data_IF_098339578146
#
_entry.id   IF_098339578146
#
_cell.length_a   1.000
_cell.length_b   1.000
_cell.length_c   1.000
_cell.angle_alpha   90.00
_cell.angle_beta   90.00
_cell.angle_gamma   90.00
#
_symmetry.space_group_name_H-M   'P 1'
#
loop_
_entity.id
_entity.type
_entity.pdbx_description
1 polymer ?
#
# COMPACT_ATOMS: atom_id res chain seq x y z
N UNK A 1 26.77 -46.81 -9.94
CA UNK A 1 27.20 -45.26 -9.02
C UNK A 1 27.22 -44.45 -9.79
N UNK A 2 26.54 -43.58 -10.56
CA UNK A 2 25.89 -42.48 -11.32
C UNK A 2 26.24 -41.03 -10.53
N UNK A 3 27.93 -40.27 -11.31
CA UNK A 3 28.62 -39.11 -10.91
C UNK A 3 27.18 -38.39 -11.10
N UNK A 4 26.68 -37.54 -10.34
CA UNK A 4 26.08 -36.02 -10.52
C UNK A 4 27.02 -35.20 -10.82
N UNK A 5 27.11 -34.97 -12.21
CA UNK A 5 27.16 -33.60 -13.15
C UNK A 5 27.11 -32.42 -12.32
N UNK A 6 27.95 -31.89 -11.64
CA UNK A 6 27.90 -30.47 -11.00
C UNK A 6 27.56 -29.39 -12.15
N UNK A 7 25.89 -28.72 -12.33
CA UNK A 7 26.33 -27.19 -13.19
C UNK A 7 27.33 -26.70 -12.95
N UNK A 8 27.91 -26.27 -14.27
CA UNK A 8 28.90 -25.34 -14.15
C UNK A 8 27.98 -23.88 -14.15
N UNK A 9 27.49 -23.48 -13.10
CA UNK A 9 27.37 -21.71 -12.76
C UNK A 9 28.62 -21.25 -13.15
N UNK A 10 27.87 -20.47 -14.37
CA UNK A 10 28.85 -19.20 -14.77
C UNK A 10 29.00 -18.01 -14.13
N UNK A 11 30.27 -17.80 -13.64
CA UNK A 11 30.54 -17.43 -12.93
C UNK A 11 30.63 -15.37 -13.35
N UNK A 12 29.94 -14.28 -13.15
CA UNK A 12 30.24 -12.98 -13.80
C UNK A 12 31.25 -12.40 -14.14
N UNK A 13 31.90 -11.96 -15.08
CA UNK A 13 33.33 -11.38 -15.45
C UNK A 13 34.10 -11.02 -14.29
N UNK A 14 35.20 -11.02 -14.03
CA UNK A 14 35.87 -10.87 -13.07
C UNK A 14 35.61 -10.95 -11.97
N UNK A 15 34.86 -12.16 -11.17
CA UNK A 15 34.40 -12.32 -10.04
C UNK A 15 35.14 -13.84 -9.73
N UNK A 16 36.03 -13.52 -8.47
CA UNK A 16 36.12 -15.02 -7.68
C UNK A 16 34.82 -16.03 -7.34
N UNK A 17 35.05 -16.88 -7.51
CA UNK A 17 33.62 -17.96 -6.74
C UNK A 17 33.66 -17.31 -5.15
N UNK A 18 34.72 -16.89 -4.27
CA UNK A 18 34.10 -17.25 -3.04
C UNK A 18 33.61 -15.13 -3.20
N UNK A 19 34.04 -14.29 -3.89
CA UNK A 19 33.33 -12.94 -3.94
C UNK A 19 31.99 -13.41 -4.69
N UNK A 20 31.66 -14.00 -5.52
CA UNK A 20 30.07 -14.47 -6.17
C UNK A 20 29.34 -14.86 -4.68
N UNK A 21 29.93 -15.92 -3.79
CA UNK A 21 29.01 -16.70 -2.53
C UNK A 21 28.57 -15.43 -1.74
N UNK A 22 30.21 -15.06 -1.28
CA UNK A 22 29.43 -13.52 -0.29
C UNK A 22 28.55 -12.85 -1.00
N UNK A 23 28.84 -12.20 -2.28
CA UNK A 23 27.58 -11.09 -3.23
C UNK A 23 26.41 -11.99 -2.89
N UNK A 24 26.03 -13.24 -3.17
CA UNK A 24 24.67 -13.63 -2.76
C UNK A 24 24.47 -13.88 -1.84
N UNK A 25 25.35 -13.96 -0.61
CA UNK A 25 24.68 -14.03 0.76
C UNK A 25 24.52 -12.62 1.20
N UNK A 26 25.52 -11.72 0.47
CA UNK A 26 24.73 -10.29 1.14
C UNK A 26 23.73 -9.78 0.35
N UNK A 27 23.33 -10.17 -1.23
CA UNK A 27 21.85 -10.18 -1.76
C UNK A 27 20.78 -10.83 -0.92
N UNK A 28 20.56 -12.16 -0.49
CA UNK A 28 19.80 -12.88 0.58
C UNK A 28 19.70 -11.99 2.16
N UNK A 29 20.82 -11.53 2.17
CA UNK A 29 20.62 -10.96 3.17
C UNK A 29 19.43 -9.75 2.77
N UNK A 30 20.11 -8.84 2.16
CA UNK A 30 19.50 -7.57 1.75
C UNK A 30 18.20 -7.76 1.48
N UNK A 31 17.98 -9.05 0.84
CA UNK A 31 15.92 -9.28 0.45
C UNK A 31 15.37 -9.61 1.39
N UNK A 32 15.93 -10.15 2.76
CA UNK A 32 15.22 -10.24 3.71
C UNK A 32 15.65 -9.41 5.31
N UNK A 33 16.06 -8.28 5.03
CA UNK A 33 16.10 -7.18 5.64
C UNK A 33 14.80 -6.16 5.74
N UNK A 34 14.10 -5.91 6.04
CA UNK A 34 13.11 -5.33 6.16
C UNK A 34 13.04 -3.88 6.13
N UNK A 35 12.69 -3.20 5.08
CA UNK A 35 12.63 -1.57 5.65
C UNK A 35 12.04 -0.84 6.37
N UNK A 36 12.04 -0.20 7.33
CA UNK A 36 10.85 0.23 8.30
C UNK A 36 9.70 1.10 7.23
N UNK A 37 10.52 1.83 6.47
CA UNK A 37 9.69 2.54 5.60
C UNK A 37 9.65 2.23 4.03
N UNK A 38 9.19 1.30 3.41
CA UNK A 38 9.28 0.42 1.99
C UNK A 38 9.48 1.52 1.07
N UNK A 39 7.97 2.65 1.46
CA UNK A 39 7.96 3.35 0.24
C UNK A 39 8.12 4.90 0.65
N UNK A 40 9.38 5.08 1.83
CA UNK A 40 9.73 6.71 2.13
C UNK A 40 10.08 7.17 1.36
N UNK A 41 9.45 8.68 1.15
CA UNK A 41 10.27 9.69 0.68
C UNK A 41 9.78 10.02 -0.69
N UNK A 42 8.24 8.80 -1.00
CA UNK A 42 7.42 9.14 -2.25
C UNK A 42 6.43 9.71 -1.33
N UNK A 43 5.73 11.29 -2.40
CA UNK A 43 4.71 11.89 -2.06
C UNK A 43 3.63 10.97 -1.91
N UNK A 44 3.95 9.95 -2.49
CA UNK A 44 2.61 8.72 -2.85
C UNK A 44 2.62 7.67 -1.79
N UNK A 45 3.68 7.46 -0.55
CA UNK A 45 3.90 6.93 0.25
C UNK A 45 2.38 6.02 0.98
N UNK A 46 1.65 7.34 1.69
CA UNK A 46 0.40 6.89 1.84
C UNK A 46 -0.35 6.03 1.62
N UNK A 47 -0.62 6.24 0.08
CA UNK A 47 -1.27 6.00 -0.78
C UNK A 47 -0.74 4.22 -1.12
N UNK A 48 0.30 4.19 -1.43
CA UNK A 48 0.68 2.61 -1.46
C UNK A 48 0.45 2.24 -0.65
N UNK A 49 0.74 2.56 0.78
CA UNK A 49 0.75 1.87 2.01
C UNK A 49 -0.83 1.08 2.12
N UNK A 50 -1.71 2.19 1.98
CA UNK A 50 -3.00 1.97 1.89
C UNK A 50 -3.57 1.23 0.74
N UNK A 51 -3.20 1.12 -0.50
CA UNK A 51 -3.91 0.20 -1.88
C UNK A 51 -3.20 -1.00 -1.17
N UNK A 52 -2.24 -1.33 -0.93
CA UNK A 52 -1.29 -2.10 0.06
C UNK A 52 -2.46 -2.81 1.04
N UNK A 53 -2.55 -2.83 2.15
CA UNK A 53 -2.94 -3.02 3.23
C UNK A 53 -4.61 -2.82 3.43
N UNK A 54 -5.08 -1.86 2.79
CA UNK A 54 -6.49 -1.78 3.21
C UNK A 54 -7.60 -1.87 2.23
N UNK A 55 -6.71 -1.68 0.93
CA UNK A 55 -8.36 -1.66 -0.37
C UNK A 55 -8.06 -2.74 -0.98
N UNK A 56 -9.28 -3.24 -1.68
CA UNK A 56 -9.53 -4.84 -1.95
C UNK A 56 -9.63 -4.43 -3.60
N UNK A 57 -9.77 -3.46 -3.75
CA UNK A 57 -9.77 -3.50 -5.58
C UNK A 57 -9.60 -1.56 -5.84
N UNK A 58 -8.28 -1.64 -6.72
CA UNK A 58 -8.17 -0.22 -6.73
C UNK A 58 -6.54 0.21 -7.84
N UNK A 59 -7.01 0.67 -8.70
CA UNK A 59 -5.55 1.19 -9.72
C UNK A 59 -5.26 2.77 -9.55
N UNK A 60 -3.97 2.90 -9.47
CA UNK A 60 -3.86 4.34 -9.93
C UNK A 60 -2.51 4.55 -10.73
N UNK A 61 -2.20 5.60 -11.68
CA UNK A 61 -1.43 5.96 -12.67
C UNK A 61 0.02 5.86 -11.62
N UNK A 62 0.71 5.14 -12.61
CA UNK A 62 2.27 5.98 -11.36
C UNK A 62 2.59 6.47 -13.07
N UNK A 63 3.91 7.30 -12.10
CA UNK A 63 4.39 8.49 -12.59
C UNK A 63 6.22 7.88 -12.77
N UNK A 64 6.75 6.79 -13.93
CA UNK A 64 7.45 6.26 -13.83
C UNK A 64 8.74 6.70 -15.10
N UNK A 65 10.09 7.06 -14.34
CA UNK A 65 10.90 7.70 -15.46
C UNK A 65 11.53 6.74 -16.30
N UNK A 66 11.09 7.30 -17.58
CA UNK A 66 11.98 6.24 -18.71
C UNK A 66 10.93 5.76 -19.48
N UNK A 67 9.93 5.48 -18.74
CA UNK A 67 9.13 4.48 -19.52
C UNK A 67 8.25 5.47 -20.62
N UNK A 68 7.73 4.41 -21.66
CA UNK A 68 7.20 4.90 -23.35
C UNK A 68 5.97 4.54 -22.92
N UNK A 69 5.39 3.79 -21.78
CA UNK A 69 3.68 3.17 -22.02
C UNK A 69 3.29 3.63 -20.65
N UNK A 70 2.12 3.51 -20.43
CA UNK A 70 1.73 3.82 -19.44
C UNK A 70 1.30 2.83 -18.21
N UNK A 71 1.53 3.15 -16.95
CA UNK A 71 2.05 1.86 -16.27
C UNK A 71 1.27 2.24 -14.77
N UNK A 72 0.20 1.27 -14.32
CA UNK A 72 -0.71 1.32 -13.25
C UNK A 72 -0.32 0.70 -12.04
N UNK A 73 0.07 1.32 -10.76
CA UNK A 73 -0.45 -0.04 -9.47
C UNK A 73 -1.80 -0.27 -9.32
N UNK A 74 -1.83 -1.53 -8.75
CA UNK A 74 -2.90 -1.87 -8.44
C UNK A 74 -2.91 -2.81 -7.25
N UNK A 75 -4.06 -2.71 -7.04
CA UNK A 75 -4.14 -3.62 -5.08
C UNK A 75 -3.92 -5.15 -5.50
N UNK A 76 -4.53 -5.97 -5.98
CA UNK A 76 -4.44 -7.31 -6.65
C UNK A 76 -4.80 -7.46 -8.10
N UNK A 77 -4.13 -8.28 -9.13
CA UNK A 77 -3.71 -8.55 -10.33
C UNK A 77 -4.53 -10.10 -10.34
N UNK A 78 -5.30 -10.01 -11.66
CA UNK A 78 -5.10 -11.88 -11.97
C UNK A 78 -4.26 -13.05 -11.32
N UNK A 79 -4.53 -13.89 -10.09
CA UNK A 79 -3.89 -14.88 -9.67
C UNK A 79 -2.77 -14.36 -8.92
N UNK A 80 -3.04 -12.97 -8.36
CA UNK A 80 -2.41 -12.20 -7.19
C UNK A 80 -0.52 -11.93 -7.89
N UNK A 81 -0.76 -11.76 -9.53
CA UNK A 81 0.59 -11.83 -9.52
C UNK A 81 1.60 -10.54 -9.28
N UNK A 82 2.73 -10.30 -9.64
CA UNK A 82 3.25 -9.36 -9.79
C UNK A 82 3.17 -8.16 -10.34
N UNK A 83 3.62 -8.21 -11.65
CA UNK A 83 3.03 -7.93 -12.93
C UNK A 83 2.42 -8.06 -13.75
N UNK A 84 1.55 -7.49 -14.86
CA UNK A 84 1.46 -8.23 -16.64
C UNK A 84 1.81 -6.47 -17.49
N UNK A 85 1.41 -6.83 -18.34
CA UNK A 85 1.41 -5.98 -19.84
C UNK A 85 0.41 -6.37 -20.55
N UNK A 86 -0.54 -5.82 -21.08
CA UNK A 86 -1.03 -6.09 -21.84
C UNK A 86 -0.66 -6.27 -23.43
N UNK A 87 -1.93 -7.00 -23.97
CA UNK A 87 -1.36 -7.22 -25.35
C UNK A 87 -1.41 -5.87 -26.20
N UNK A 88 -1.07 -5.33 -27.22
CA UNK A 88 -0.96 -3.85 -27.93
C UNK A 88 -2.37 -3.80 -28.75
N UNK A 89 -3.33 -4.88 -28.99
CA UNK A 89 -4.55 -4.46 -29.37
C UNK A 89 -5.54 -4.38 -28.32
N UNK A 90 -4.90 -4.56 -26.89
CA UNK A 90 -6.06 -4.83 -25.48
C UNK A 90 -5.33 -3.17 -25.12
N UNK A 91 -4.64 -2.07 -25.41
CA UNK A 91 -3.80 -1.09 -25.14
C UNK A 91 -2.93 -0.70 -24.57
N UNK A 92 -1.70 -1.67 -24.07
CA UNK A 92 -0.48 -2.04 -23.90
C UNK A 92 0.04 -1.56 -23.13
N UNK A 93 -0.85 -1.32 -21.98
CA UNK A 93 -1.01 -0.33 -20.73
C UNK A 93 -0.04 -1.74 -19.58
N UNK A 94 0.68 -0.90 -18.51
CA UNK A 94 1.63 -2.52 -17.73
C UNK A 94 0.90 -2.19 -16.38
N UNK A 95 0.23 -2.86 -15.65
CA UNK A 95 -0.20 -3.35 -14.30
C UNK A 95 1.39 -3.74 -13.40
N UNK A 96 1.35 -3.23 -11.99
CA UNK A 96 2.27 -3.75 -11.10
C UNK A 96 1.52 -3.79 -9.92
N UNK A 97 1.00 -5.09 -9.14
CA UNK A 97 0.62 -5.61 -7.91
C UNK A 97 1.32 -5.39 -7.02
N UNK A 98 0.52 -4.74 -5.67
CA UNK A 98 1.17 -4.62 -4.17
C UNK A 98 0.81 -6.21 -3.39
N UNK A 99 -0.36 -6.64 -3.72
CA UNK A 99 -0.56 -7.86 -3.05
C UNK A 99 -0.67 -9.12 -3.55
N UNK A 100 0.98 -9.23 -3.80
CA UNK A 100 1.13 -10.24 -4.99
C UNK A 100 1.64 -11.60 -3.70
N UNK A 101 0.68 -13.03 -4.29
CA UNK A 101 0.84 -13.76 -3.46
C UNK A 101 2.26 -14.90 -3.00
N UNK A 102 3.90 -14.02 -3.88
CA UNK A 102 4.67 -15.07 -3.56
C UNK A 102 5.31 -13.56 -3.48
N UNK A 103 6.54 -12.79 -2.75
CA UNK A 103 7.27 -11.92 -2.24
C UNK A 103 7.84 -11.53 -1.29
N UNK A 104 9.17 -10.57 -0.99
CA UNK A 104 9.31 -10.48 -0.66
C UNK A 104 9.44 -9.79 0.99
N UNK A 105 10.24 -9.76 2.01
CA UNK A 105 9.93 -9.00 3.33
C UNK A 105 9.68 -7.47 2.75
N UNK A 106 10.36 -6.55 1.68
CA UNK A 106 10.36 -5.75 1.46
C UNK A 106 9.78 -5.17 0.10
N UNK A 107 8.43 -4.65 0.08
CA UNK A 107 7.34 -4.16 -0.64
C UNK A 107 7.98 -2.79 -1.57
N UNK A 108 8.48 -2.21 -0.83
CA UNK A 108 9.15 -1.18 -1.98
C UNK A 108 10.18 -2.04 -2.73
N UNK A 109 11.34 -2.88 -2.73
CA UNK A 109 11.84 -3.88 -4.02
C UNK A 109 11.07 -4.31 -4.71
N UNK A 110 9.87 -5.00 -4.32
CA UNK A 110 9.49 -5.96 -4.63
C UNK A 110 8.36 -4.97 -6.22
N UNK A 111 8.21 -3.84 -6.01
CA UNK A 111 7.79 -2.77 -6.61
C UNK A 111 8.50 -2.71 -7.36
N UNK A 112 9.71 -1.91 -6.96
CA UNK A 112 11.07 -1.67 -7.72
C UNK A 112 11.33 -2.97 -9.25
N UNK A 113 11.50 -4.30 -9.04
CA UNK A 113 11.31 -5.17 -8.80
C UNK A 113 10.35 -5.65 -10.54
N UNK A 114 9.58 -5.18 -10.07
CA UNK A 114 8.24 -5.61 -10.82
C UNK A 114 8.33 -4.45 -12.03
N UNK A 115 8.26 -2.84 -11.64
CA UNK A 115 8.76 -2.16 -12.55
C UNK A 115 10.07 -2.13 -13.14
N UNK A 116 10.74 -2.79 -13.09
CA UNK A 116 12.25 -3.18 -13.87
C UNK A 116 11.66 -4.37 -14.90
N UNK A 117 11.33 -4.90 -14.51
CA UNK A 117 10.56 -6.45 -15.17
C UNK A 117 9.87 -5.65 -16.09
N UNK A 118 8.86 -4.50 -16.00
CA UNK A 118 7.53 -4.24 -16.76
C UNK A 118 8.91 -3.22 -17.60
N UNK A 119 9.93 -2.99 -17.73
CA UNK A 119 10.63 -2.05 -18.57
C UNK A 119 11.13 -2.97 -19.99
N UNK A 120 11.43 -4.03 -19.32
CA UNK A 120 12.45 -4.96 -19.94
C UNK A 120 11.50 -6.03 -20.65
N UNK A 121 10.53 -5.86 -20.41
CA UNK A 121 9.51 -6.81 -21.23
C UNK A 121 8.31 -6.49 -21.98
N UNK A 122 7.90 -7.42 -23.04
CA UNK A 122 6.88 -6.97 -24.18
C UNK A 122 5.78 -7.48 -23.99
N UNK A 123 4.74 -6.86 -24.75
CA UNK A 123 3.21 -6.80 -24.25
C UNK A 123 2.84 -8.37 -24.00
N UNK A 124 1.88 -8.83 -23.45
CA UNK A 124 1.59 -10.14 -23.32
C UNK A 124 1.90 -11.07 -22.47
N UNK A 125 3.32 -10.13 -21.91
CA UNK A 125 3.78 -11.10 -21.17
C UNK A 125 2.93 -10.78 -19.16
N UNK A 126 3.52 -11.60 -18.38
CA UNK A 126 3.09 -11.74 -17.01
C UNK A 126 4.49 -12.20 -16.15
N UNK A 127 4.21 -11.08 -14.62
CA UNK A 127 5.46 -11.79 -14.17
C UNK A 127 4.82 -12.50 -12.50
N UNK A 128 4.28 -13.59 -12.46
CA UNK A 128 3.62 -13.80 -11.34
C UNK A 128 4.50 -14.00 -9.92
N UNK A 129 5.52 -13.38 -9.58
CA UNK A 129 6.17 -13.70 -7.99
C UNK A 129 7.09 -12.31 -8.75
N UNK A 130 7.73 -11.69 -7.58
CA UNK A 130 9.05 -10.65 -7.12
C UNK A 130 10.00 -11.69 -6.37
N UNK A 131 11.03 -12.07 -7.11
CA UNK A 131 12.46 -12.16 -6.30
C UNK A 131 13.10 -11.09 -5.93
N UNK A 132 12.95 -10.42 -5.55
CA UNK A 132 14.00 -8.84 -5.60
C UNK A 132 15.55 -9.40 -5.16
N UNK A 133 16.56 -9.56 -5.83
CA UNK A 133 17.51 -10.26 -5.24
C UNK A 133 18.15 -8.43 -5.28
N UNK A 134 18.00 -7.81 -5.24
CA UNK A 134 18.72 -6.54 -4.88
C UNK A 134 19.53 -6.14 -6.40
N UNK A 135 19.26 -6.56 -7.16
CA UNK A 135 19.78 -6.36 -8.53
C UNK A 135 18.80 -5.54 -9.15
N UNK A 136 17.66 -5.07 -9.05
CA UNK A 136 16.56 -4.23 -9.54
C UNK A 136 17.31 -2.70 -8.89
N UNK A 137 16.78 -1.52 -9.82
CA UNK A 137 17.08 -0.25 -9.24
C UNK A 137 16.22 -0.14 -7.92
N UNK A 138 17.11 1.31 -7.23
CA UNK A 138 15.88 1.57 -6.03
C UNK A 138 14.85 2.13 -6.51
N UNK A 139 13.27 1.66 -5.14
CA UNK A 139 12.24 2.47 -6.04
C UNK A 139 12.14 4.19 -6.47
N UNK A 140 12.83 4.85 -5.58
CA UNK A 140 13.42 6.43 -6.01
C UNK A 140 14.30 6.37 -7.04
N UNK A 141 14.51 5.79 -8.26
CA UNK A 141 15.09 6.03 -9.38
C UNK A 141 14.01 5.43 -10.53
N UNK A 142 12.76 4.70 -10.43
CA UNK A 142 12.34 4.61 -11.02
C UNK A 142 10.91 5.78 -11.05
N UNK A 143 10.72 5.92 -9.72
CA UNK A 143 9.60 6.81 -9.39
C UNK A 143 9.43 8.54 -9.44
N UNK A 144 9.04 9.11 -9.95
CA UNK A 144 9.08 10.58 -9.46
C UNK A 144 8.56 10.83 -8.09
N UNK A 145 9.29 11.45 -7.28
CA UNK A 145 9.30 11.34 -6.27
C UNK A 145 8.00 12.34 -5.50
N UNK A 146 7.73 13.42 -6.28
CA UNK A 146 6.70 14.20 -6.15
C UNK A 146 5.03 13.85 -6.28
N UNK A 147 5.34 13.32 -7.00
CA UNK A 147 4.01 12.35 -7.82
C UNK A 147 3.14 12.06 -6.94
N UNK A 148 2.20 12.54 -7.06
CA UNK A 148 0.59 11.83 -5.86
C UNK A 148 0.27 10.98 -6.92
N UNK A 149 -0.94 10.00 -6.34
CA UNK A 149 -1.64 9.15 -7.08
C UNK A 149 -2.93 9.33 -6.89
N UNK A 150 -3.53 9.83 -8.00
CA UNK A 150 -4.87 9.56 -8.37
C UNK A 150 -5.68 7.94 -8.45
N UNK A 151 -6.46 7.76 -7.07
CA UNK A 151 -6.49 6.71 -7.02
C UNK A 151 -8.22 6.26 -7.85
N UNK A 152 -8.12 4.99 -8.39
CA UNK A 152 -9.51 5.02 -9.04
C UNK A 152 -9.99 3.26 -8.10
N UNK A 153 -10.67 3.62 -7.00
CA UNK A 153 -11.81 2.66 -6.47
C UNK A 153 -12.75 1.94 -7.27
N UNK A 154 -13.05 0.51 -6.82
CA UNK A 154 -13.87 -0.05 -7.86
C UNK A 154 -13.97 -1.12 -6.93
N UNK A 155 -15.46 -1.18 -7.21
CA UNK A 155 -16.70 -2.44 -6.17
C UNK A 155 -16.28 -4.03 -6.52
N UNK A 156 -15.68 -4.16 -7.67
CA UNK A 156 -15.56 -5.65 -8.31
C UNK A 156 -13.93 -5.58 -9.00
N UNK A 157 -13.58 -6.70 -9.46
CA UNK A 157 -12.43 -6.69 -10.75
C UNK A 157 -12.52 -6.94 -11.59
N UNK A 158 -13.60 -6.16 -12.62
CA UNK A 158 -13.94 -6.43 -14.20
C UNK A 158 -12.89 -5.46 -14.69
N UNK A 159 -12.36 -4.25 -14.12
CA UNK A 159 -10.85 -3.73 -14.98
C UNK A 159 -10.24 -4.61 -15.03
N UNK A 160 -9.82 -6.11 -14.61
CA UNK A 160 -9.01 -7.23 -14.94
C UNK A 160 -9.15 -7.59 -16.54
N UNK A 161 -10.03 -7.37 -16.75
CA UNK A 161 -10.07 -7.40 -18.56
C UNK A 161 -10.06 -6.08 -19.13
N UNK A 162 -9.35 -6.32 -20.51
CA UNK A 162 -10.19 -5.11 -21.20
C UNK A 162 -11.18 -4.82 -21.79
N UNK A 163 -11.45 -3.81 -22.07
CA UNK A 163 -12.85 -3.67 -22.35
C UNK A 163 -13.19 -4.12 -23.43
N UNK A 164 -14.65 -4.70 -23.46
CA UNK A 164 -14.97 -5.56 -24.19
C UNK A 164 -14.14 -6.67 -24.81
N UNK A 165 -13.63 -6.90 -24.17
CA UNK A 165 -13.08 -8.57 -24.19
C UNK A 165 -13.89 -9.50 -23.80
N UNK A 166 -13.87 -11.04 -24.24
CA UNK A 166 -14.63 -12.18 -24.23
C UNK A 166 -13.90 -12.77 -23.37
N UNK A 167 -14.62 -12.78 -21.93
CA UNK A 167 -14.43 -13.27 -21.02
C UNK A 167 -14.14 -15.32 -21.28
N UNK A 168 -13.00 -15.83 -20.71
CA UNK A 168 -13.21 -17.72 -20.97
C UNK A 168 -13.82 -17.84 -19.36
N UNK A 169 -14.69 -18.97 -19.31
CA UNK A 169 -15.54 -19.50 -18.81
C UNK A 169 -14.91 -19.83 -17.21
N UNK A 170 -13.56 -20.27 -17.49
CA UNK A 170 -12.36 -20.55 -16.39
C UNK A 170 -12.26 -18.63 -15.85
N UNK A 171 -11.65 -17.95 -16.49
CA UNK A 171 -11.82 -16.55 -16.00
C UNK A 171 -13.21 -16.04 -15.32
N UNK A 172 -14.02 -16.42 -15.62
CA UNK A 172 -15.13 -16.06 -15.24
C UNK A 172 -15.34 -16.33 -13.76
N UNK A 173 -15.21 -17.53 -13.37
CA UNK A 173 -15.46 -18.46 -12.23
C UNK A 173 -14.65 -17.56 -11.46
N UNK A 174 -13.30 -17.52 -11.54
CA UNK A 174 -12.08 -16.93 -10.99
C UNK A 174 -12.73 -15.32 -10.74
N UNK A 175 -12.95 -14.91 -11.38
CA UNK A 175 -13.10 -13.19 -11.37
C UNK A 175 -14.61 -12.96 -10.76
N UNK A 176 -15.61 -13.77 -10.64
CA UNK A 176 -16.80 -13.73 -9.67
C UNK A 176 -16.56 -14.33 -8.40
N UNK A 177 -15.35 -15.27 -7.96
CA UNK A 177 -15.25 -15.46 -6.97
C UNK A 177 -14.10 -14.22 -5.93
N UNK A 178 -13.33 -13.67 -6.85
CA UNK A 178 -12.75 -12.32 -6.53
C UNK A 178 -13.74 -10.90 -6.50
N UNK A 179 -14.80 -11.16 -6.94
CA UNK A 179 -15.93 -10.19 -7.23
C UNK A 179 -16.68 -10.47 -5.45
N UNK A 180 -16.97 -11.26 -5.19
CA UNK A 180 -17.78 -12.31 -4.10
C UNK A 180 -16.90 -12.13 -2.94
N UNK A 181 -15.56 -11.60 -3.08
CA UNK A 181 -14.74 -11.06 -1.79
C UNK A 181 -14.36 -9.47 -1.60
N UNK A 182 -14.99 -8.76 -2.34
CA UNK A 182 -14.68 -7.74 -2.46
C UNK A 182 -15.57 -6.65 -1.54
N UNK A 183 -14.28 -6.10 -0.61
CA UNK A 183 -15.36 -5.67 1.00
C UNK A 183 -15.64 -3.76 -0.05
N UNK A 184 -17.08 -3.61 0.36
CA UNK A 184 -17.19 -1.97 -0.39
C UNK A 184 -16.43 -1.32 0.25
N UNK A 185 -15.81 -0.48 -0.59
CA UNK A 185 -14.91 0.93 -0.41
C UNK A 185 -14.37 2.32 -0.68
N UNK A 186 -14.56 3.29 -0.33
CA UNK A 186 -14.55 4.51 -0.99
C UNK A 186 -13.53 5.09 -0.56
N UNK A 187 -12.68 5.66 -1.61
CA UNK A 187 -11.66 7.11 -1.18
C UNK A 187 -12.40 8.23 -0.15
N UNK A 188 -11.56 8.70 1.07
CA UNK A 188 -12.70 10.00 1.64
C UNK A 188 -11.74 10.91 2.26
N UNK A 189 -11.74 11.89 2.15
CA UNK A 189 -10.78 13.26 2.72
C UNK A 189 -10.72 13.59 1.66
N UNK A 190 -10.70 13.53 0.31
CA UNK A 190 -10.33 14.27 -0.98
C UNK A 190 -10.99 15.75 -1.14
N UNK A 191 -11.93 16.12 -0.47
CA UNK A 191 -12.57 17.33 -0.57
C UNK A 191 -11.93 18.09 0.93
N UNK A 192 -10.88 17.65 1.60
CA UNK A 192 -11.04 18.40 2.40
C UNK A 192 -9.38 19.15 2.08
N UNK A 193 -9.53 20.60 2.12
CA UNK A 193 -8.01 20.83 1.87
C UNK A 193 -6.83 20.75 3.14
N UNK A 194 -6.04 21.12 2.28
CA UNK A 194 -4.96 20.30 3.11
C UNK A 194 -5.12 18.91 4.02
N UNK A 195 -5.49 17.96 3.52
CA UNK A 195 -5.45 17.01 4.15
C UNK A 195 -4.24 16.10 4.01
N UNK A 196 -3.88 15.45 4.84
CA UNK A 196 -2.47 14.73 5.04
C UNK A 196 -2.91 13.19 4.83
N UNK A 197 -2.30 12.53 4.28
CA UNK A 197 -2.65 11.63 4.05
C UNK A 197 -3.07 10.92 3.12
N UNK A 198 -4.05 9.24 2.95
CA UNK A 198 -5.19 8.45 2.33
C UNK A 198 -5.78 8.04 3.21
N UNK A 199 -7.12 7.90 2.96
CA UNK A 199 -7.84 7.63 4.16
C UNK A 199 -9.15 6.84 3.55
N UNK A 200 -9.63 5.53 3.42
CA UNK A 200 -10.36 5.01 3.22
C UNK A 200 -11.57 4.41 3.81
N UNK A 201 -13.23 4.75 3.59
CA UNK A 201 -14.42 3.98 4.73
C UNK A 201 -14.05 2.61 3.39
N UNK A 202 -14.67 1.71 4.60
CA UNK A 202 -14.81 0.63 4.12
C UNK A 202 -15.75 0.07 5.23
N UNK A 203 -16.91 -0.95 4.40
CA UNK A 203 -18.02 -1.67 5.10
C UNK A 203 -17.49 -3.51 4.83
N UNK A 204 -16.55 -3.69 5.74
CA UNK A 204 -16.20 -5.43 6.26
C UNK A 204 -17.95 -6.17 6.35
N UNK A 205 -18.78 -5.32 6.94
CA UNK A 205 -20.36 -6.61 7.64
C UNK A 205 -19.88 -5.90 9.16
N UNK A 206 -20.56 -7.13 9.52
CA UNK A 206 -20.38 -7.35 10.94
C UNK A 206 -20.96 -6.23 11.46
N UNK A 207 -21.97 -5.01 11.22
CA UNK A 207 -23.00 -4.34 11.41
C UNK A 207 -21.91 -2.68 11.77
N UNK A 208 -20.88 -2.85 11.61
CA UNK A 208 -19.83 -1.66 11.63
C UNK A 208 -19.20 -1.38 10.00
N UNK A 209 -18.55 0.24 9.40
CA UNK A 209 -17.97 0.67 9.01
C UNK A 209 -16.58 1.00 9.46
N UNK A 210 -15.61 1.82 8.63
CA UNK A 210 -14.73 1.70 9.41
C UNK A 210 -14.03 2.85 8.36
N UNK A 211 -13.38 3.75 8.89
CA UNK A 211 -12.28 4.85 8.00
C UNK A 211 -10.85 4.44 8.37
N UNK A 212 -10.09 3.85 7.64
CA UNK A 212 -8.71 3.66 8.03
C UNK A 212 -7.81 5.02 7.25
N UNK A 213 -7.11 5.76 8.19
CA UNK A 213 -6.58 6.93 7.41
C UNK A 213 -5.04 6.86 7.42
N UNK A 214 -4.14 6.48 6.68
CA UNK A 214 -2.89 6.23 6.54
C UNK A 214 -2.28 7.43 6.88
N UNK A 215 -1.44 7.54 7.32
CA UNK A 215 -0.82 9.30 7.24
C UNK A 215 0.49 8.65 7.52
N UNK A 216 1.71 9.92 6.53
CA UNK A 216 2.62 9.63 6.76
C UNK A 216 3.04 10.28 8.22
N UNK A 217 4.11 10.04 8.67
CA UNK A 217 4.82 10.03 10.49
C UNK A 217 6.35 10.13 10.92
N UNK A 218 6.73 11.28 10.30
CA UNK A 218 8.59 11.47 11.49
C UNK A 218 8.57 11.04 12.26
N UNK A 219 7.55 11.54 13.55
CA UNK A 219 7.92 11.17 15.11
C UNK A 219 6.53 9.94 15.59
N UNK A 220 6.40 9.07 15.72
CA UNK A 220 5.60 8.59 16.15
C UNK A 220 4.55 8.74 17.38
N UNK A 221 5.57 9.48 18.27
CA UNK A 221 5.15 9.87 19.84
C UNK A 221 4.83 11.05 19.72
N UNK A 222 4.87 12.17 19.31
CA UNK A 222 4.59 12.91 18.60
C UNK A 222 3.20 13.30 18.03
N UNK A 223 2.85 12.44 17.26
CA UNK A 223 1.66 11.94 16.51
C UNK A 223 0.46 11.24 17.13
N UNK A 224 1.06 9.89 18.33
CA UNK A 224 0.67 9.44 19.14
C UNK A 224 -0.17 10.62 20.53
N UNK A 225 0.84 12.05 20.76
CA UNK A 225 0.53 12.60 21.65
C UNK A 225 -0.34 13.45 21.39
N UNK A 226 -0.22 13.95 20.16
CA UNK A 226 -1.41 14.66 19.48
C UNK A 226 -2.88 14.36 19.29
N UNK A 227 -2.58 12.44 19.11
CA UNK A 227 -4.18 11.81 19.27
C UNK A 227 -4.86 12.17 20.39
N UNK A 228 -3.88 11.93 21.47
CA UNK A 228 -4.21 11.41 22.91
C UNK A 228 -4.39 12.90 23.26
N UNK A 229 -4.13 14.41 23.14
CA UNK A 229 -4.93 16.10 23.27
C UNK A 229 -5.94 15.96 22.66
N UNK A 230 -6.27 15.62 21.52
CA UNK A 230 -7.75 15.70 20.82
C UNK A 230 -8.50 14.82 21.53
N UNK A 231 -8.20 13.45 21.82
CA UNK A 231 -8.98 12.44 22.86
C UNK A 231 -9.72 13.37 24.16
N UNK A 232 -8.73 13.84 25.18
CA UNK A 232 -8.93 14.01 25.89
C UNK A 232 -9.29 15.50 25.87
N UNK A 233 -9.79 16.20 24.70
CA UNK A 233 -10.60 17.11 24.59
C UNK A 233 -12.33 16.72 24.11
N UNK A 234 -12.46 15.12 23.88
CA UNK A 234 -13.28 14.74 23.17
C UNK A 234 -13.48 15.03 21.85
N UNK A 235 -12.65 15.37 21.20
CA UNK A 235 -12.70 15.58 19.81
C UNK A 235 -12.23 14.70 18.45
N UNK A 236 -11.75 14.01 19.32
CA UNK A 236 -11.52 12.34 18.37
C UNK A 236 -12.29 11.48 18.21
N UNK A 237 -13.29 11.70 16.81
CA UNK A 237 -14.48 11.38 16.47
C UNK A 237 -14.70 11.58 15.53
N UNK A 238 -15.54 11.38 15.07
CA UNK A 238 -15.92 12.15 13.43
C UNK A 238 -17.63 12.28 13.04
N UNK A 239 -17.85 13.33 14.13
CA UNK A 239 -19.05 12.86 14.73
C UNK A 239 -19.99 12.44 15.19
N UNK A 240 -21.58 12.34 15.47
CA UNK A 240 -22.20 11.16 16.36
C UNK A 240 -22.14 9.74 15.58
N UNK A 241 -22.40 9.42 16.67
CA UNK A 241 -22.39 7.72 16.73
C UNK A 241 -21.00 6.91 15.63
N UNK A 242 -19.95 7.88 15.99
CA UNK A 242 -18.57 7.34 15.52
C UNK A 242 -17.48 7.02 16.75
N UNK A 243 -16.69 6.52 16.66
CA UNK A 243 -16.02 6.10 17.52
C UNK A 243 -14.19 6.08 17.27
N UNK A 244 -13.73 6.85 17.77
CA UNK A 244 -11.88 6.23 17.37
C UNK A 244 -11.81 4.81 17.85
N UNK A 245 -11.70 3.78 17.10
CA UNK A 245 -11.41 2.41 17.48
C UNK A 245 -9.96 2.32 18.12
N UNK A 246 -9.02 2.83 17.32
CA UNK A 246 -7.26 2.45 17.87
C UNK A 246 -6.85 2.86 16.90
N UNK A 247 -5.37 2.42 16.51
CA UNK A 247 -4.21 2.69 15.37
C UNK A 247 -3.61 1.70 15.23
N UNK A 248 -3.81 1.60 13.66
CA UNK A 248 -2.86 0.57 12.74
C UNK A 248 -1.36 0.82 12.91
N UNK A 249 -0.53 0.37 12.94
CA UNK A 249 1.10 0.39 12.54
C UNK A 249 1.48 -0.42 11.37
N UNK A 250 1.85 0.24 10.18
CA UNK A 250 2.03 -0.96 9.20
C UNK A 250 3.15 0.23 8.50
N UNK A 251 4.24 -0.45 7.84
CA UNK A 251 5.19 -0.07 6.68
C UNK A 251 6.01 1.29 7.18
N UNK A 252 5.78 1.15 9.09
CA UNK A 252 6.12 2.60 9.47
C UNK A 252 5.68 3.99 9.54
N UNK A 253 3.92 3.28 9.23
CA UNK A 253 3.18 5.00 8.78
C UNK A 253 2.38 4.03 10.10
N UNK A 254 1.59 5.05 10.53
CA UNK A 254 0.64 4.98 11.11
C UNK A 254 -1.01 5.18 10.82
N UNK A 255 -2.10 4.32 10.91
CA UNK A 255 -3.35 4.22 10.45
C UNK A 255 -4.06 4.49 11.85
N UNK A 256 -4.95 5.85 12.31
CA UNK A 256 -5.69 6.01 12.97
C UNK A 256 -7.54 5.18 12.32
N UNK A 257 -7.84 5.13 12.80
CA UNK A 257 -9.36 3.72 12.64
C UNK A 257 -10.20 4.21 13.40
N UNK A 258 -11.36 4.45 12.61
CA UNK A 258 -12.96 4.87 13.14
C UNK A 258 -14.09 4.07 13.16
N UNK A 259 -14.65 3.47 13.84
CA UNK A 259 -15.52 2.74 13.90
C UNK A 259 -16.45 3.82 13.68
N UNK A 260 -17.40 3.47 12.47
CA UNK A 260 -18.86 3.89 12.27
C UNK A 260 -20.24 3.59 11.79
N UNK A 261 -21.20 4.03 11.50
CA UNK A 261 -22.37 3.29 11.21
C UNK A 261 -22.35 3.21 9.81
N UNK A 262 -22.71 1.69 9.36
CA UNK A 262 -22.74 1.58 8.04
C UNK A 262 -23.49 2.17 7.50
N UNK A 263 -25.18 2.89 7.62
CA UNK A 263 -26.10 2.83 7.00
C UNK A 263 -25.42 4.58 7.00
N UNK A 264 -24.79 4.93 7.11
CA UNK A 264 -24.38 6.86 7.04
C UNK A 264 -23.65 6.29 5.45
N UNK A 265 -23.68 6.96 4.90
CA UNK A 265 -22.75 7.41 3.51
C UNK A 265 -21.25 7.81 3.73
N UNK A 266 -20.47 6.95 2.85
CA UNK A 266 -18.93 7.84 2.86
C UNK A 266 -18.92 9.17 3.05
N UNK A 267 -19.11 9.48 2.23
CA UNK A 267 -19.14 11.08 1.95
C UNK A 267 -19.32 12.21 2.74
N UNK A 268 -20.30 11.72 3.99
CA UNK A 268 -20.85 12.77 4.84
C UNK A 268 -19.63 12.70 5.54
N UNK A 269 -18.72 12.04 6.10
CA UNK A 269 -17.50 12.28 7.35
C UNK A 269 -16.51 13.31 6.28
N UNK A 270 -16.66 13.76 5.50
CA UNK A 270 -15.67 15.18 5.26
C UNK A 270 -14.91 15.98 5.55
N UNK A 271 -16.59 17.11 6.29
CA UNK A 271 -16.31 17.74 7.18
C UNK A 271 -15.40 17.26 8.58
N UNK A 272 -15.81 16.65 9.40
CA UNK A 272 -15.16 15.77 10.29
C UNK A 272 -13.38 15.29 10.14
N UNK A 273 -14.01 14.70 8.89
CA UNK A 273 -12.13 14.61 8.26
C UNK A 273 -11.44 15.76 9.02
N UNK A 274 -11.88 16.50 7.93
CA UNK A 274 -11.07 17.81 8.25
C UNK A 274 -10.70 18.68 9.46
N UNK A 275 -11.67 18.54 10.27
CA UNK A 275 -11.86 19.28 11.41
C UNK A 275 -10.76 17.98 12.22
N UNK A 276 -11.22 16.94 12.28
CA UNK A 276 -9.54 15.99 12.82
C UNK A 276 -8.42 16.16 12.33
N UNK A 277 -7.99 16.07 10.69
CA UNK A 277 -7.12 16.57 10.30
C UNK A 277 -5.97 17.89 10.79
N UNK A 278 -7.40 19.05 10.73
CA UNK A 278 -6.40 20.20 11.49
C UNK A 278 -5.91 20.29 12.59
N UNK A 279 -6.77 19.25 13.67
CA UNK A 279 -6.58 19.48 14.38
C UNK A 279 -5.39 18.41 14.88
N UNK A 280 -4.83 17.65 14.48
CA UNK A 280 -4.19 16.78 14.01
C UNK A 280 -2.59 17.62 13.33
N UNK A 281 -2.68 18.59 12.44
CA UNK A 281 -1.88 19.57 12.54
C UNK A 281 -1.17 20.18 13.16
N UNK A 282 -2.55 20.93 13.89
CA UNK A 282 -1.87 21.80 15.20
C UNK A 282 -0.68 21.33 16.46
N UNK A 283 -1.61 20.23 16.66
CA UNK A 283 -1.09 19.15 17.66
C UNK A 283 -0.03 18.50 17.36
N UNK A 284 0.48 18.46 16.24
CA UNK A 284 1.37 17.59 16.13
C UNK A 284 3.22 18.20 16.34
N UNK A 285 2.76 19.51 16.04
CA UNK A 285 3.91 20.72 16.44
C UNK A 285 3.98 20.91 17.90
N UNK A 286 2.96 20.20 19.18
CA UNK A 286 2.92 20.70 19.86
C UNK A 286 3.60 20.21 20.96
N UNK A 287 4.91 20.70 21.59
CA UNK A 287 6.10 20.03 22.23
C UNK A 287 5.51 20.05 23.68
N UNK A 288 4.66 20.66 23.95
CA UNK A 288 4.23 20.86 26.31
C UNK A 288 3.84 19.32 26.19
N UNK A 289 4.12 19.55 27.53
CA UNK A 289 4.32 17.69 28.61
C UNK A 289 2.93 17.78 28.16
N UNK A 290 2.29 16.06 28.26
CA UNK A 290 1.09 15.80 28.13
C UNK A 290 -0.02 16.04 29.70
N UNK A 291 -0.56 16.28 30.19
CA UNK A 291 -1.28 16.46 31.01
C UNK A 291 -1.53 15.07 32.07
N UNK A 292 -2.20 14.97 32.77
CA UNK A 292 -2.80 13.88 33.45
C UNK A 292 -3.95 13.11 32.88
N UNK A 293 -5.14 13.75 31.85
CA UNK A 293 -6.04 13.18 31.18
C UNK A 293 -5.57 12.81 29.56
N UNK A 294 -4.59 13.97 29.19
CA UNK A 294 -4.17 13.53 27.92
C UNK A 294 -3.15 12.09 27.97
N UNK A 295 -2.37 11.75 29.15
CA UNK A 295 -1.37 10.52 29.53
C UNK A 295 -2.33 9.22 29.14
N UNK A 296 -3.66 9.08 30.29
CA UNK A 296 -4.50 8.47 30.41
C UNK A 296 -4.95 7.88 29.18
N UNK A 297 -5.40 9.01 27.83
CA UNK A 297 -5.87 9.09 26.69
C UNK A 297 -4.65 8.25 25.72
N UNK A 298 -3.29 8.87 26.05
CA UNK A 298 -2.32 7.88 25.39
C UNK A 298 -2.02 6.64 25.74
N UNK A 299 -2.33 6.67 27.32
CA UNK A 299 -1.95 4.64 27.59
C UNK A 299 -3.51 4.10 26.87
N UNK A 300 -4.73 4.65 26.76
CA UNK A 300 -5.80 4.40 25.83
C UNK A 300 -5.49 3.97 24.10
N UNK A 301 -4.92 4.60 23.74
CA UNK A 301 -4.80 4.72 22.47
C UNK A 301 -3.47 3.25 22.23
N UNK A 302 -2.66 3.97 23.39
CA UNK A 302 -1.28 2.69 23.30
C UNK A 302 -1.87 1.00 23.61
N UNK A 303 -2.65 0.62 24.48
CA UNK A 303 -3.27 -0.44 24.26
C UNK A 303 -3.94 -1.14 22.86
N UNK A 304 -4.93 -0.16 22.04
CA UNK A 304 -5.30 -0.17 21.52
C UNK A 304 -4.69 -0.68 20.22
N UNK A 305 -3.21 -0.12 20.16
CA UNK A 305 -2.36 -0.44 18.71
C UNK A 305 -2.03 -1.76 18.25
N UNK A 306 -2.40 -1.75 17.11
CA UNK A 306 -2.11 -3.11 16.28
C UNK A 306 -1.42 -3.09 15.45
N UNK A 307 -0.20 -4.05 15.08
CA UNK A 307 0.67 -4.20 13.91
C UNK A 307 0.34 -4.69 13.17
N UNK A 308 0.11 -4.34 11.69
CA UNK A 308 -0.12 -4.81 10.57
C UNK A 308 1.71 -5.60 9.82
N UNK A 309 1.79 -7.14 9.82
CA UNK A 309 3.02 -7.91 9.97
C UNK A 309 2.62 -8.73 8.35
#
# INVERSE_FOLDING_TARGET
>A
MAKKKKKNEQLPEGMSRRQAKLAARAAERAALEKHPRPFGGLAAEASLVALQEFVPSATAKLSVKGFDKDVYVATVLPGATAALIRDEESGGEAFVGLQVQSHTHNPGRDLAFALNWVKNNAPGSTLESTAADGSQPELKELLEEDAELEINVYQDFAWWMPEGAQVPPQMAQALQRANDSVIESYQVGQEAEGFVGTAFWANAGGGKAHIRWVRPCDDENAFLNALARIAARGELNLGENTKFAGVFRTHGLIAPVFDLDPEVAHDSYEAELSRVNKALEEEITNDANLDADERKQLQNIKSRQVTLR
#
